data_IF_070325818717
#
_entry.id   IF_070325818717
#
_cell.length_a   1.000
_cell.length_b   1.000
_cell.length_c   1.000
_cell.angle_alpha   90.00
_cell.angle_beta   90.00
_cell.angle_gamma   90.00
#
_symmetry.space_group_name_H-M   'P 1'
#
loop_
_entity.id
_entity.type
_entity.pdbx_description
1 polymer ?
#
# COMPACT_ATOMS: atom_id res chain seq x y z
N UNK A 1 45.85 9.88 -9.88
CA UNK A 1 45.27 9.61 -10.95
C UNK A 1 43.71 8.50 -11.10
N UNK A 2 44.40 7.03 -10.64
CA UNK A 2 43.54 5.59 -10.35
C UNK A 2 42.55 5.82 -9.29
N UNK A 3 42.75 6.98 -8.40
CA UNK A 3 41.68 6.85 -6.91
C UNK A 3 40.29 7.82 -8.13
N UNK A 4 40.63 9.22 -9.02
CA UNK A 4 39.59 9.71 -9.49
C UNK A 4 38.77 9.28 -10.46
N UNK A 5 39.57 7.89 -11.20
CA UNK A 5 39.24 7.20 -12.21
C UNK A 5 38.20 6.55 -11.89
N UNK A 6 38.26 6.08 -10.43
CA UNK A 6 37.34 4.71 -9.59
C UNK A 6 36.72 5.78 -8.79
N UNK A 7 36.96 7.06 -8.58
CA UNK A 7 35.56 7.77 -8.03
C UNK A 7 34.16 7.76 -9.45
N UNK A 8 34.65 8.16 -10.24
CA UNK A 8 33.95 8.65 -11.52
C UNK A 8 33.43 8.13 -12.05
N UNK A 9 33.53 6.82 -12.30
CA UNK A 9 33.35 5.25 -12.58
C UNK A 9 32.09 4.86 -12.00
N UNK A 10 32.26 5.14 -9.84
CA UNK A 10 31.26 5.13 -9.22
C UNK A 10 30.11 6.20 -8.57
N UNK A 11 30.78 7.01 -9.29
CA UNK A 11 29.41 8.74 -9.85
C UNK A 11 28.65 7.67 -10.70
N UNK A 12 29.14 7.46 -11.80
CA UNK A 12 28.48 7.14 -12.95
C UNK A 12 27.24 5.80 -13.15
N UNK A 13 28.13 5.03 -12.71
CA UNK A 13 27.09 3.89 -11.93
C UNK A 13 25.83 3.99 -11.11
N UNK A 14 26.24 5.00 -10.10
CA UNK A 14 24.78 5.59 -9.23
C UNK A 14 24.20 6.76 -10.19
N UNK A 15 24.47 7.06 -10.94
CA UNK A 15 23.90 8.12 -11.92
C UNK A 15 22.78 7.07 -12.75
N UNK A 16 23.19 5.98 -13.31
CA UNK A 16 23.07 4.60 -14.17
C UNK A 16 21.42 4.12 -12.93
N UNK A 17 21.91 3.77 -11.93
CA UNK A 17 20.84 3.34 -11.23
C UNK A 17 19.73 3.96 -10.70
N UNK A 18 19.94 5.06 -10.45
CA UNK A 18 18.76 6.31 -9.96
C UNK A 18 17.98 6.50 -11.37
N UNK A 19 18.84 6.47 -12.88
CA UNK A 19 17.51 7.20 -14.10
C UNK A 19 17.26 5.78 -14.49
N UNK A 20 17.22 4.28 -13.95
CA UNK A 20 16.74 3.52 -14.55
C UNK A 20 15.55 3.20 -13.38
N UNK A 21 15.91 3.56 -12.15
CA UNK A 21 14.74 3.69 -11.02
C UNK A 21 13.55 4.47 -11.67
N UNK A 22 14.16 5.98 -11.70
CA UNK A 22 12.92 6.55 -12.34
C UNK A 22 11.86 6.64 -13.23
N UNK A 23 12.94 5.67 -13.97
CA UNK A 23 11.99 5.15 -15.49
C UNK A 23 10.99 3.82 -15.54
N UNK A 24 11.43 3.16 -14.22
CA UNK A 24 10.84 2.03 -14.10
C UNK A 24 9.46 2.57 -13.33
N UNK A 25 10.10 3.80 -12.07
CA UNK A 25 8.59 4.09 -11.31
C UNK A 25 7.42 5.19 -12.56
N UNK A 26 8.52 5.67 -13.15
CA UNK A 26 7.33 6.37 -14.28
C UNK A 26 6.52 5.41 -15.21
N UNK A 27 7.34 4.44 -15.96
CA UNK A 27 6.71 3.30 -16.56
C UNK A 27 5.36 2.66 -15.77
N UNK A 28 5.42 1.94 -14.54
CA UNK A 28 4.71 1.49 -13.79
C UNK A 28 3.64 1.90 -13.24
N UNK A 29 3.98 3.46 -12.70
CA UNK A 29 2.45 3.99 -12.74
C UNK A 29 1.51 4.26 -13.94
N UNK A 30 2.30 5.06 -15.29
CA UNK A 30 0.98 4.98 -16.67
C UNK A 30 0.99 3.93 -16.53
N UNK A 31 1.42 2.58 -16.19
CA UNK A 31 1.01 1.10 -16.78
C UNK A 31 -0.19 1.02 -15.34
N UNK A 32 -0.21 1.22 -14.49
CA UNK A 32 -1.33 1.32 -13.22
C UNK A 32 -2.29 2.28 -13.52
N UNK A 33 -2.09 3.50 -14.01
CA UNK A 33 -3.07 4.69 -13.80
C UNK A 33 -4.10 4.77 -15.05
N UNK A 34 -3.37 3.48 -16.22
CA UNK A 34 -4.52 3.35 -17.44
C UNK A 34 -5.33 1.91 -17.30
N UNK A 35 -4.75 1.29 -16.51
CA UNK A 35 -5.57 0.15 -16.53
C UNK A 35 -6.30 -0.25 -14.98
N UNK A 36 -6.67 0.85 -14.01
CA UNK A 36 -7.32 0.95 -13.00
C UNK A 36 -7.83 2.36 -13.23
N UNK A 37 -8.99 2.14 -12.86
CA UNK A 37 -9.52 3.76 -12.43
C UNK A 37 -9.20 4.22 -10.97
N UNK A 38 -8.89 3.51 -10.04
CA UNK A 38 -8.63 3.67 -8.64
C UNK A 38 -7.50 4.43 -8.84
N UNK A 39 -6.65 4.42 -9.37
CA UNK A 39 -4.53 4.33 -9.43
C UNK A 39 -4.83 5.69 -10.22
N UNK A 40 -4.79 7.44 -9.30
CA UNK A 40 -4.10 8.67 -9.89
C UNK A 40 -2.91 8.07 -9.79
N UNK A 41 -2.03 8.68 -11.34
CA UNK A 41 -0.79 8.32 -11.37
C UNK A 41 0.38 9.26 -10.45
N UNK A 42 -0.09 10.58 -10.38
CA UNK A 42 0.78 11.53 -9.32
C UNK A 42 0.70 10.85 -8.04
N UNK A 43 -0.59 9.84 -7.14
CA UNK A 43 -0.72 9.25 -6.36
C UNK A 43 0.29 8.20 -6.41
N UNK A 44 0.30 7.08 -7.26
CA UNK A 44 1.35 6.03 -7.47
C UNK A 44 3.00 6.85 -7.61
N UNK A 45 3.08 8.19 -8.09
CA UNK A 45 4.15 8.45 -8.18
C UNK A 45 4.85 9.09 -6.49
N UNK A 46 3.66 9.58 -6.02
CA UNK A 46 4.16 10.26 -4.60
C UNK A 46 4.30 9.04 -3.57
N UNK A 47 3.67 7.92 -3.73
CA UNK A 47 3.74 6.47 -3.20
C UNK A 47 5.26 5.95 -3.18
N UNK A 48 5.62 5.78 -4.67
CA UNK A 48 6.77 5.28 -5.02
C UNK A 48 7.89 5.83 -4.74
N UNK A 49 8.01 7.56 -4.91
CA UNK A 49 8.92 7.89 -4.49
C UNK A 49 9.18 8.51 -3.28
N UNK A 50 7.68 8.25 -2.27
CA UNK A 50 8.49 9.01 -0.55
C UNK A 50 9.19 7.79 0.20
N UNK A 51 9.37 6.44 -0.55
CA UNK A 51 10.19 5.27 0.02
C UNK A 51 11.52 5.20 -1.02
N UNK A 52 12.75 5.24 0.12
CA UNK A 52 14.13 5.64 -0.58
C UNK A 52 13.88 4.12 -0.87
N UNK A 53 13.30 2.79 -0.89
CA UNK A 53 13.75 1.51 -1.46
C UNK A 53 13.54 1.33 -2.70
N UNK A 54 11.94 1.85 -2.81
CA UNK A 54 11.57 2.24 -3.99
C UNK A 54 12.45 2.86 -4.81
N UNK A 55 13.02 3.96 -4.51
CA UNK A 55 13.94 4.84 -5.22
C UNK A 55 15.14 4.01 -5.54
N UNK A 56 15.34 2.99 -5.03
CA UNK A 56 16.85 2.14 -5.33
C UNK A 56 16.75 0.85 -5.39
N UNK A 57 15.30 0.40 -5.85
CA UNK A 57 14.27 -0.49 -6.64
C UNK A 57 14.89 -0.61 -7.77
N UNK A 58 15.23 -1.62 -8.78
CA UNK A 58 15.42 -1.23 -10.01
C UNK A 58 15.31 -2.60 -10.69
N UNK A 59 13.91 -3.25 -9.97
CA UNK A 59 12.71 -4.28 -10.71
C UNK A 59 11.76 -4.08 -10.12
N UNK A 60 10.65 -4.58 -11.38
CA UNK A 60 9.07 -4.76 -10.80
C UNK A 60 9.10 -5.75 -9.48
N UNK A 61 9.33 -6.68 -9.40
CA UNK A 61 9.10 -7.66 -8.10
C UNK A 61 9.84 -6.69 -6.83
N UNK A 62 10.82 -6.15 -6.83
CA UNK A 62 11.18 -5.54 -5.86
C UNK A 62 10.09 -4.48 -5.46
N UNK A 63 9.53 -3.60 -6.81
CA UNK A 63 8.29 -2.36 -6.21
C UNK A 63 7.43 -3.45 -5.63
N UNK A 64 6.51 -4.31 -6.20
CA UNK A 64 5.93 -5.00 -5.79
C UNK A 64 5.68 -5.76 -3.77
N UNK A 65 7.31 -5.84 -3.44
CA UNK A 65 6.99 -6.39 -2.42
C UNK A 65 7.01 -5.07 -1.32
N UNK A 66 7.63 -3.80 -1.83
CA UNK A 66 7.93 -2.86 -0.85
C UNK A 66 6.35 -1.87 -1.20
N UNK A 67 5.49 -2.88 -2.19
CA UNK A 67 4.35 -1.84 -1.57
C UNK A 67 3.21 -2.74 -0.85
N UNK A 68 3.25 -4.23 -0.84
CA UNK A 68 2.75 -4.67 -0.32
C UNK A 68 3.74 -4.46 1.47
N UNK A 69 4.51 -4.51 1.57
CA UNK A 69 5.07 -3.55 2.99
C UNK A 69 4.27 -2.63 3.09
N UNK A 70 4.38 -1.04 2.37
CA UNK A 70 3.74 -0.61 2.59
C UNK A 70 2.05 -0.54 3.01
N UNK A 71 1.46 -1.49 2.08
CA UNK A 71 0.14 -1.90 2.50
C UNK A 71 -0.01 -2.46 4.38
N UNK A 72 0.88 -3.33 4.70
CA UNK A 72 0.86 -4.08 6.42
C UNK A 72 1.28 -2.75 7.13
N UNK A 73 2.11 -1.96 6.43
CA UNK A 73 2.67 -0.69 7.49
C UNK A 73 1.38 0.26 7.71
N UNK A 74 0.37 0.35 6.54
CA UNK A 74 -0.68 1.59 6.56
C UNK A 74 -1.84 0.76 7.47
N UNK A 75 -1.83 -0.12 7.38
CA UNK A 75 -2.78 -1.40 8.22
C UNK A 75 -2.75 -1.10 9.69
N UNK A 76 -1.08 -1.54 9.83
CA UNK A 76 -0.58 -1.47 11.60
C UNK A 76 -1.01 -0.08 12.15
N UNK A 77 -0.46 1.14 11.37
CA UNK A 77 -0.69 2.27 11.71
C UNK A 77 -2.09 2.45 11.96
N UNK A 78 -3.07 2.31 11.13
CA UNK A 78 -4.41 2.65 11.40
C UNK A 78 -4.66 1.58 12.32
N UNK A 79 -4.54 0.82 12.82
CA UNK A 79 -5.13 -0.53 13.64
C UNK A 79 -4.81 0.35 15.25
N UNK A 80 -3.72 0.85 15.25
CA UNK A 80 -3.03 1.59 16.38
C UNK A 80 -3.88 2.83 16.29
N UNK A 81 -4.25 3.49 15.09
CA UNK A 81 -4.79 4.69 15.95
C UNK A 81 -6.51 3.82 15.94
N UNK A 82 -6.95 3.34 15.53
CA UNK A 82 -8.66 3.01 16.07
C UNK A 82 -8.28 2.68 17.67
N UNK A 83 -7.38 2.08 17.90
CA UNK A 83 -6.85 1.64 19.31
C UNK A 83 -7.01 3.09 20.38
N UNK A 84 -6.44 4.03 19.83
CA UNK A 84 -6.19 5.03 20.46
C UNK A 84 -7.44 5.85 20.73
N UNK A 85 -8.19 6.18 19.16
CA UNK A 85 -9.42 6.32 19.01
C UNK A 85 -10.53 5.86 20.16
N UNK A 86 -10.76 4.69 20.36
CA UNK A 86 -11.29 3.99 20.95
C UNK A 86 -11.19 3.91 22.53
N UNK A 87 -9.45 3.82 23.02
CA UNK A 87 -8.90 4.43 24.38
C UNK A 87 -9.33 5.70 25.27
N UNK A 88 -8.62 6.34 24.20
CA UNK A 88 -8.79 8.24 24.77
C UNK A 88 -10.10 8.77 24.52
N UNK A 89 -11.47 8.71 23.54
CA UNK A 89 -12.36 9.36 23.31
C UNK A 89 -13.85 8.65 23.73
N UNK A 90 -13.05 7.22 23.91
CA UNK A 90 -14.31 6.39 24.46
C UNK A 90 -15.88 6.83 24.63
N UNK A 91 -15.82 7.80 25.68
CA UNK A 91 -17.08 8.78 25.95
C UNK A 91 -17.96 9.14 25.63
N UNK A 92 -16.91 9.86 24.08
CA UNK A 92 -17.40 10.72 23.76
C UNK A 92 -18.26 10.36 22.14
N UNK A 93 -17.73 9.31 21.73
CA UNK A 93 -18.15 8.58 20.48
C UNK A 93 -20.13 7.92 21.32
N UNK A 94 -21.09 8.65 19.65
CA UNK A 94 -21.87 7.63 19.80
C UNK A 94 -22.09 6.19 19.99
N UNK A 95 -22.68 5.60 20.40
CA UNK A 95 -22.83 4.15 20.45
C UNK A 95 -22.78 3.61 18.87
N UNK A 96 -23.38 4.20 17.98
CA UNK A 96 -23.26 3.46 17.09
C UNK A 96 -21.75 3.72 16.06
N UNK A 97 -21.35 4.78 16.38
CA UNK A 97 -19.60 4.90 15.93
C UNK A 97 -18.84 4.38 16.89
N UNK A 98 -18.92 3.84 18.03
CA UNK A 98 -18.13 3.05 18.71
C UNK A 98 -18.31 1.69 18.29
N UNK A 99 -19.40 0.70 17.97
CA UNK A 99 -19.49 -0.28 17.47
C UNK A 99 -19.05 -0.36 16.08
N UNK A 100 -18.83 0.69 15.33
CA UNK A 100 -18.46 0.69 13.80
C UNK A 100 -16.50 0.67 14.14
N UNK A 101 -16.43 1.49 15.07
CA UNK A 101 -14.80 1.29 15.11
C UNK A 101 -14.33 0.03 16.30
N UNK A 102 -15.40 -0.48 16.74
CA UNK A 102 -14.75 -1.73 17.62
C UNK A 102 -14.52 -2.66 16.28
N UNK A 103 -15.86 -2.74 15.76
CA UNK A 103 -15.86 -3.75 14.19
C UNK A 103 -14.59 -3.49 13.24
N UNK A 104 -14.29 -2.14 13.16
CA UNK A 104 -12.79 -1.66 11.97
C UNK A 104 -11.74 -2.47 12.71
N UNK A 105 -11.61 -2.20 14.29
CA UNK A 105 -10.36 -3.08 14.87
C UNK A 105 -10.08 -4.44 14.48
N UNK A 106 -11.43 -5.31 14.40
CA UNK A 106 -11.57 -6.47 13.84
C UNK A 106 -11.11 -6.95 12.50
N UNK A 107 -11.85 -5.64 11.14
CA UNK A 107 -10.79 -5.94 10.36
C UNK A 107 -9.39 -5.58 9.87
N UNK A 108 -9.37 -4.13 10.23
CA UNK A 108 -7.73 -4.33 10.46
C UNK A 108 -6.79 -4.95 10.77
N UNK A 109 -7.19 -6.25 11.90
CA UNK A 109 -6.70 -7.05 12.45
C UNK A 109 -6.55 -8.07 11.37
N UNK A 110 -7.73 -8.37 10.80
CA UNK A 110 -7.54 -9.23 9.72
C UNK A 110 -7.09 -9.09 8.47
N UNK A 111 -6.74 -7.42 7.76
CA UNK A 111 -6.33 -7.25 7.46
C UNK A 111 -4.82 -7.36 7.56
N UNK A 112 -4.24 -6.78 8.18
CA UNK A 112 -3.08 -7.48 8.72
C UNK A 112 -2.61 -8.61 8.38
N UNK A 113 -3.07 -9.50 9.10
CA UNK A 113 -3.06 -11.08 8.55
C UNK A 113 -2.83 -11.45 7.17
N UNK A 114 -4.16 -11.29 6.32
CA UNK A 114 -3.97 -11.34 4.81
C UNK A 114 -2.90 -10.07 3.70
N UNK A 115 -2.42 -9.29 4.71
CA UNK A 115 -1.22 -8.80 3.93
C UNK A 115 0.18 -9.27 4.24
N UNK A 116 0.54 -9.78 5.35
CA UNK A 116 1.45 -10.52 5.73
C UNK A 116 1.65 -12.43 5.02
N UNK A 117 0.49 -12.70 4.97
CA UNK A 117 -0.26 -14.01 3.71
C UNK A 117 0.37 -13.78 2.69
N UNK A 118 -0.16 -12.44 1.87
CA UNK A 118 0.08 -12.27 1.11
C UNK A 118 1.67 -11.73 0.40
N UNK A 119 2.20 -11.50 1.40
CA UNK A 119 3.84 -10.87 1.13
C UNK A 119 4.66 -12.62 1.40
N UNK A 120 4.06 -13.40 1.80
CA UNK A 120 4.42 -15.22 2.18
C UNK A 120 4.27 -15.47 0.60
N UNK A 121 2.81 -15.58 0.17
CA UNK A 121 2.98 -16.26 -1.21
C UNK A 121 3.49 -15.30 -2.32
N UNK A 122 3.90 -14.02 -2.29
CA UNK A 122 4.42 -13.31 -3.21
C UNK A 122 5.66 -13.78 -3.43
N UNK A 123 6.19 -13.94 -2.32
CA UNK A 123 8.33 -14.15 -2.01
C UNK A 123 8.40 -16.04 -2.33
N UNK A 124 7.04 -16.76 -2.56
CA UNK A 124 6.67 -18.16 -3.34
C UNK A 124 6.03 -18.27 -4.67
N UNK A 125 6.27 -16.80 -4.98
CA UNK A 125 5.98 -16.82 -6.79
C UNK A 125 4.28 -17.39 -6.72
N UNK A 126 3.49 -17.26 -5.93
CA UNK A 126 2.38 -17.35 -5.62
C UNK A 126 1.50 -16.13 -5.80
N UNK A 127 1.40 -15.70 -6.86
CA UNK A 127 0.64 -14.61 -7.62
C UNK A 127 -0.66 -14.31 -7.34
N UNK A 128 -1.85 -15.45 -7.92
CA UNK A 128 -2.87 -15.76 -7.69
C UNK A 128 -3.25 -15.30 -6.08
N UNK A 129 -2.39 -16.56 -5.26
CA UNK A 129 -2.59 -16.47 -3.99
C UNK A 129 -2.25 -15.05 -2.94
N UNK A 130 -1.37 -14.57 -3.61
CA UNK A 130 -1.10 -13.01 -2.76
C UNK A 130 -2.45 -12.00 -3.78
N UNK A 131 -2.75 -12.10 -4.01
CA UNK A 131 -3.54 -11.02 -5.47
C UNK A 131 -5.37 -11.53 -4.29
N UNK A 132 -5.24 -12.84 -4.17
CA UNK A 132 -6.40 -13.13 -3.18
C UNK A 132 -6.34 -12.29 -1.88
N UNK A 133 -5.35 -12.39 -1.72
CA UNK A 133 -5.05 -11.88 0.38
C UNK A 133 -4.91 -10.37 0.25
N UNK A 134 -4.53 -9.77 -1.67
CA UNK A 134 -4.80 -7.83 -1.34
C UNK A 134 -5.94 -7.60 -1.37
N UNK A 135 -6.46 -8.53 -1.98
CA UNK A 135 -8.19 -8.28 -2.21
C UNK A 135 -8.99 -8.48 -1.23
N UNK A 136 -8.64 -9.32 -0.07
CA UNK A 136 -9.46 -9.13 1.03
C UNK A 136 -9.10 -8.26 2.20
N UNK A 137 -7.48 -8.09 1.88
CA UNK A 137 -7.32 -6.23 2.22
C UNK A 137 -8.41 -5.35 1.76
N UNK A 138 -8.56 -5.27 0.71
CA UNK A 138 -9.46 -4.32 0.23
C UNK A 138 -11.03 -4.74 0.65
N UNK A 139 -11.71 -5.58 0.84
CA UNK A 139 -12.79 -6.06 0.95
C UNK A 139 -12.58 -5.46 2.55
N UNK A 140 -11.98 -5.49 3.57
CA UNK A 140 -12.03 -5.20 5.19
C UNK A 140 -12.17 -3.56 5.61
N UNK A 141 -11.11 -2.90 4.31
CA UNK A 141 -11.02 -1.72 4.74
C UNK A 141 -12.13 -0.99 3.92
N UNK A 142 -12.82 -1.64 3.02
CA UNK A 142 -14.27 -0.71 2.41
C UNK A 142 -15.39 -0.98 3.14
N UNK A 143 -15.36 -2.75 3.71
CA UNK A 143 -16.43 -2.88 4.95
C UNK A 143 -16.26 -1.94 5.83
N UNK A 144 -15.21 -1.59 6.82
CA UNK A 144 -14.79 -0.52 7.58
C UNK A 144 -15.67 0.55 7.44
N UNK A 145 -15.10 1.04 6.25
CA UNK A 145 -15.89 2.62 5.75
C UNK A 145 -17.35 2.66 6.00
N UNK A 146 -17.48 1.30 4.97
CA UNK A 146 -18.94 1.24 4.56
C UNK A 146 -20.07 1.18 5.63
N UNK A 147 -19.94 0.26 7.28
CA UNK A 147 -19.91 0.30 8.38
C UNK A 147 -20.52 1.76 8.81
N UNK A 148 -19.79 2.56 8.82
CA UNK A 148 -19.96 4.18 9.49
C UNK A 148 -20.91 4.53 8.41
N UNK A 149 -20.89 4.42 6.77
CA UNK A 149 -22.24 5.33 5.94
C UNK A 149 -23.13 4.77 5.83
N UNK A 150 -23.76 3.47 6.53
CA UNK A 150 -24.98 2.82 6.67
C UNK A 150 -25.74 3.41 7.72
N UNK A 151 -25.47 4.40 8.66
CA UNK A 151 -26.05 5.67 9.43
C UNK A 151 -25.88 6.57 8.77
N UNK A 152 -26.64 7.29 7.88
CA UNK A 152 -26.87 8.77 7.29
C UNK A 152 -26.31 9.82 8.14
N UNK A 153 -25.93 10.82 8.13
CA UNK A 153 -25.13 11.85 8.96
C UNK A 153 -23.93 11.20 10.57
N UNK A 154 -23.72 9.93 10.22
CA UNK A 154 -22.91 9.26 10.89
C UNK A 154 -21.46 10.50 10.56
N UNK A 155 -20.54 10.15 11.52
CA UNK A 155 -19.02 11.08 11.75
C UNK A 155 -18.35 9.66 10.83
N UNK A 156 -17.59 9.97 10.09
CA UNK A 156 -16.79 9.25 9.22
C UNK A 156 -14.91 9.39 9.29
N UNK A 157 -14.80 9.33 10.84
CA UNK A 157 -13.61 9.54 11.38
C UNK A 157 -12.28 8.85 10.47
N UNK A 158 -12.52 7.82 9.89
CA UNK A 158 -11.31 6.53 9.34
C UNK A 158 -11.23 6.81 7.55
N UNK A 159 -12.34 7.59 7.35
CA UNK A 159 -12.63 8.18 5.58
C UNK A 159 -11.24 7.74 5.10
N UNK A 160 -10.03 9.21 5.22
CA UNK A 160 -9.07 9.34 4.96
C UNK A 160 -7.97 8.04 4.79
N UNK A 161 -7.78 6.97 5.73
CA UNK A 161 -7.20 5.91 6.39
C UNK A 161 -7.59 5.12 5.25
N UNK A 162 -8.70 4.65 5.03
CA UNK A 162 -9.73 3.29 4.43
C UNK A 162 -9.29 3.88 3.20
N UNK A 163 -9.63 5.25 2.93
CA UNK A 163 -9.48 5.09 1.26
C UNK A 163 -7.92 5.24 1.11
N UNK A 164 -6.64 5.35 1.56
CA UNK A 164 -5.71 5.15 1.83
C UNK A 164 -5.03 3.81 1.50
N UNK A 165 -5.68 3.17 2.61
CA UNK A 165 -5.13 1.47 2.50
C UNK A 165 -5.78 1.15 1.13
N UNK A 166 -7.08 1.29 0.44
CA UNK A 166 -7.80 0.33 0.00
C UNK A 166 -6.68 0.76 -1.60
N UNK A 167 -6.65 2.60 -2.04
CA UNK A 167 -5.74 2.67 -2.91
C UNK A 167 -4.13 2.26 -2.84
N UNK A 168 -3.52 1.93 -1.75
CA UNK A 168 -2.53 1.28 -1.57
C UNK A 168 -2.42 0.10 -2.07
N UNK A 169 -3.26 -0.52 -1.75
CA UNK A 169 -3.57 -1.96 -1.95
C UNK A 169 -4.04 -2.35 -3.39
N UNK A 170 -4.74 -1.06 -4.10
CA UNK A 170 -5.05 -0.74 -5.48
C UNK A 170 -3.83 -0.95 -6.28
N UNK A 171 -3.01 -0.06 -5.59
CA UNK A 171 -1.64 -0.13 -6.68
C UNK A 171 -0.83 -1.08 -5.92
N UNK A 172 -0.73 -2.10 -5.41
CA UNK A 172 -0.03 -3.25 -5.02
C UNK A 172 -0.52 -4.41 -5.77
N UNK A 173 -1.63 -4.77 -6.03
CA UNK A 173 -2.65 -5.41 -7.00
C UNK A 173 -2.12 -5.39 -8.63
N UNK A 174 -2.22 -4.18 -8.95
CA UNK A 174 -1.84 -3.42 -10.11
C UNK A 174 -0.54 -4.09 -10.61
N UNK A 175 0.48 -3.78 -9.33
CA UNK A 175 1.95 -4.01 -10.00
C UNK A 175 2.12 -4.99 -9.62
N UNK A 176 1.60 -6.10 -9.26
CA UNK A 176 1.49 -7.93 -8.94
C UNK A 176 1.16 -8.46 -10.17
N UNK A 177 0.01 -7.97 -10.54
CA UNK A 177 -0.14 -8.69 -12.19
C UNK A 177 0.62 -8.05 -12.86
N UNK A 178 1.69 -6.76 -13.42
CA UNK A 178 2.87 -6.65 -14.04
C UNK A 178 3.93 -7.94 -13.55
N UNK A 179 4.21 -7.92 -12.44
CA UNK A 179 5.02 -8.62 -12.14
C UNK A 179 4.76 -10.28 -13.05
N UNK A 180 3.76 -10.56 -12.98
CA UNK A 180 2.98 -11.80 -13.38
C UNK A 180 3.08 -12.16 -14.96
N UNK A 181 2.79 -11.28 -15.21
CA UNK A 181 2.42 -11.17 -16.74
C UNK A 181 4.02 -11.24 -17.57
N UNK A 182 5.06 -10.00 -16.52
CA UNK A 182 6.21 -10.20 -17.17
C UNK A 182 5.91 -9.15 -18.19
N UNK A 183 5.63 -7.81 -18.01
CA UNK A 183 5.50 -6.77 -18.67
C UNK A 183 7.16 -6.24 -19.93
#
# INVERSE_FOLDING_TARGET
MKSYSFFMILLFLLLLMTTKSQNLIDSTCRASSRNDPNINYDFCKTVLQSSPATRSSSTLNGIGKILITLVLNNLTDTHSYIERLTKDAAKWWEPYVRQCLDDCLELYSDGIDYADQAMSYYDATKFEDANVAISSVIDDVTTCEDGFEERKGSVLPLSERNNGAFRLSALALSVMRMVRIGY
#
